data_IF_676657750945
#
_entry.id   IF_676657750945
#
_cell.length_a   1.000
_cell.length_b   1.000
_cell.length_c   1.000
_cell.angle_alpha   90.00
_cell.angle_beta   90.00
_cell.angle_gamma   90.00
#
_symmetry.space_group_name_H-M   'P 1'
#
loop_
_entity.id
_entity.type
_entity.pdbx_description
1 polymer ?
#
# COMPACT_ATOMS: atom_id res chain seq x y z
N UNK A 1 13.45 51.76 -80.25
CA UNK A 1 14.92 51.55 -80.34
C UNK A 1 14.61 50.82 -78.54
N UNK A 2 14.71 49.67 -78.77
CA UNK A 2 14.32 49.07 -77.47
C UNK A 2 15.73 48.12 -77.43
N UNK A 3 15.87 47.62 -75.99
CA UNK A 3 16.17 46.67 -75.23
C UNK A 3 16.19 46.39 -73.76
N UNK A 4 15.67 45.73 -73.12
CA UNK A 4 15.82 45.49 -71.84
C UNK A 4 16.50 43.83 -71.36
N UNK A 5 17.17 44.34 -70.23
CA UNK A 5 17.66 43.15 -68.85
C UNK A 5 17.53 43.69 -67.53
N UNK A 6 17.05 43.07 -66.69
CA UNK A 6 17.56 41.75 -66.48
C UNK A 6 16.79 41.11 -65.57
N UNK A 7 16.20 40.25 -65.07
CA UNK A 7 15.60 39.40 -64.40
C UNK A 7 15.74 39.38 -62.63
N UNK A 8 14.81 39.58 -62.07
CA UNK A 8 14.96 39.05 -60.39
C UNK A 8 14.11 37.99 -60.24
N UNK A 9 14.97 36.68 -60.20
CA UNK A 9 14.03 35.42 -59.68
C UNK A 9 14.00 35.41 -58.00
N UNK A 10 12.62 35.75 -57.43
CA UNK A 10 12.55 35.38 -55.82
C UNK A 10 13.06 34.21 -55.12
N UNK A 11 14.09 34.23 -54.35
CA UNK A 11 14.60 32.81 -53.42
C UNK A 11 13.78 33.19 -52.20
N UNK A 12 12.64 32.66 -51.56
CA UNK A 12 12.11 32.72 -50.12
C UNK A 12 13.03 31.76 -49.13
N UNK A 13 14.21 32.83 -48.54
CA UNK A 13 14.63 32.04 -47.53
C UNK A 13 14.12 31.77 -46.21
N UNK A 14 13.78 30.39 -45.97
CA UNK A 14 13.39 29.35 -45.07
C UNK A 14 14.67 29.23 -43.63
N UNK A 15 14.40 29.59 -43.03
CA UNK A 15 15.63 29.66 -42.08
C UNK A 15 15.67 28.07 -41.13
N UNK A 16 17.02 27.69 -40.92
CA UNK A 16 17.05 26.25 -40.55
C UNK A 16 16.50 25.97 -39.30
N UNK A 17 15.85 24.63 -38.90
CA UNK A 17 15.73 24.34 -37.77
C UNK A 17 16.60 24.10 -36.77
N UNK A 18 16.80 24.57 -35.59
CA UNK A 18 17.77 24.21 -34.15
C UNK A 18 17.63 22.72 -34.33
N UNK A 19 19.10 21.87 -34.45
CA UNK A 19 18.91 20.55 -34.09
C UNK A 19 18.05 20.01 -32.72
N UNK A 20 16.83 19.06 -32.84
CA UNK A 20 16.49 18.66 -31.71
C UNK A 20 17.51 17.48 -31.44
N UNK A 21 18.14 17.99 -29.47
CA UNK A 21 19.20 17.26 -28.62
C UNK A 21 17.87 15.75 -28.68
N UNK A 22 18.56 14.64 -29.02
CA UNK A 22 17.45 13.60 -28.31
C UNK A 22 17.84 13.01 -27.02
N UNK A 23 16.87 12.81 -25.97
CA UNK A 23 17.49 12.33 -24.83
C UNK A 23 18.28 11.12 -24.86
N UNK A 24 19.18 11.17 -23.78
CA UNK A 24 20.24 9.93 -23.85
C UNK A 24 19.69 9.02 -23.90
N UNK A 25 20.31 7.73 -24.80
CA UNK A 25 19.82 6.50 -24.65
C UNK A 25 20.48 5.27 -23.50
N UNK A 26 19.61 5.49 -22.87
CA UNK A 26 19.74 4.49 -21.26
C UNK A 26 21.22 3.37 -21.59
N UNK A 27 21.86 2.99 -22.69
CA UNK A 27 22.99 2.30 -22.76
C UNK A 27 24.19 3.03 -22.45
N UNK A 28 24.19 3.86 -22.34
CA UNK A 28 25.83 4.77 -22.21
C UNK A 28 26.25 5.12 -20.79
N UNK A 29 25.80 4.69 -19.56
CA UNK A 29 26.14 5.49 -18.43
C UNK A 29 26.50 4.09 -17.43
N UNK A 30 27.70 2.63 -18.43
CA UNK A 30 27.65 1.79 -17.82
C UNK A 30 29.30 1.40 -17.33
N UNK A 31 30.35 2.73 -17.66
CA UNK A 31 31.37 2.60 -17.69
C UNK A 31 32.23 3.08 -16.65
N UNK A 32 32.36 2.66 -15.23
CA UNK A 32 33.58 3.17 -14.60
C UNK A 32 33.04 3.63 -13.32
N UNK A 33 32.24 3.35 -12.23
CA UNK A 33 32.79 3.59 -10.66
C UNK A 33 32.44 2.08 -10.33
N UNK A 34 32.87 1.62 -8.95
CA UNK A 34 32.71 0.67 -7.97
C UNK A 34 30.93 1.48 -7.25
N UNK A 35 30.26 1.45 -7.62
CA UNK A 35 29.25 2.39 -6.25
C UNK A 35 28.71 1.47 -6.14
N UNK A 36 28.25 0.45 -5.14
CA UNK A 36 27.43 0.52 -4.17
C UNK A 36 25.71 -0.08 -5.10
N UNK A 37 25.39 -1.23 -5.72
CA UNK A 37 24.55 -1.79 -6.86
C UNK A 37 22.87 -1.09 -6.20
N UNK A 38 23.08 -1.35 -4.50
CA UNK A 38 21.99 -0.77 -4.16
C UNK A 38 21.26 0.19 -4.15
N UNK A 39 22.49 1.47 -4.49
CA UNK A 39 22.44 2.49 -4.60
C UNK A 39 21.56 3.45 -5.67
N UNK A 40 21.62 1.99 -6.87
CA UNK A 40 20.64 2.33 -7.92
C UNK A 40 19.32 2.06 -7.62
N UNK A 41 18.40 1.37 -6.86
CA UNK A 41 17.08 1.14 -6.28
C UNK A 41 16.48 1.95 -5.52
N UNK A 42 17.36 2.88 -4.93
CA UNK A 42 16.87 3.97 -4.11
C UNK A 42 16.18 5.24 -4.74
N UNK A 43 16.93 5.39 -6.37
CA UNK A 43 16.90 6.45 -7.04
C UNK A 43 15.76 5.89 -8.06
N UNK A 44 15.37 4.70 -8.38
CA UNK A 44 14.58 4.81 -9.81
C UNK A 44 13.09 4.30 -9.11
N UNK A 45 12.65 4.02 -7.54
CA UNK A 45 11.16 4.01 -6.96
C UNK A 45 10.82 5.48 -7.28
N UNK A 46 11.13 6.21 -7.61
CA UNK A 46 10.81 8.37 -7.88
C UNK A 46 10.64 8.21 -8.52
N UNK A 47 10.76 6.96 -10.32
CA UNK A 47 10.97 7.67 -11.20
C UNK A 47 9.97 7.12 -12.17
N UNK A 48 9.29 5.81 -11.88
CA UNK A 48 8.57 4.91 -12.57
C UNK A 48 7.30 5.41 -12.99
N UNK A 49 6.83 4.84 -13.88
CA UNK A 49 5.20 5.12 -14.21
C UNK A 49 4.54 4.13 -12.80
N UNK A 50 3.60 4.72 -11.90
CA UNK A 50 2.97 3.95 -11.24
C UNK A 50 2.19 2.83 -11.65
N UNK A 51 2.66 1.77 -11.49
CA UNK A 51 1.30 0.64 -12.02
C UNK A 51 0.73 0.88 -10.31
N UNK A 52 -0.86 1.27 -10.78
CA UNK A 52 -1.67 1.60 -9.35
C UNK A 52 -1.45 0.29 -8.55
N UNK A 53 -0.71 0.24 -7.29
CA UNK A 53 -0.77 -1.27 -6.71
C UNK A 53 -2.09 -1.54 -7.08
N UNK A 54 -2.30 -3.01 -6.26
CA UNK A 54 -3.83 -3.77 -5.87
C UNK A 54 -4.32 -2.64 -5.03
N UNK A 55 -5.57 -2.28 -5.28
CA UNK A 55 -5.82 -1.12 -4.52
C UNK A 55 -6.94 -1.63 -3.33
N UNK A 56 -6.78 -1.09 -2.36
CA UNK A 56 -7.72 -1.64 -1.14
C UNK A 56 -8.92 -2.22 -1.39
N UNK A 57 -9.81 -2.80 -0.92
CA UNK A 57 -11.20 -3.40 -1.00
C UNK A 57 -11.68 -2.02 -1.02
N UNK A 58 -12.98 -1.89 -1.80
CA UNK A 58 -13.35 -0.19 -1.44
C UNK A 58 -14.46 -0.35 -0.41
N UNK A 59 -14.53 0.78 0.04
CA UNK A 59 -15.45 0.77 0.91
C UNK A 59 -17.32 1.18 1.33
N UNK A 60 -17.65 0.10 1.09
CA UNK A 60 -19.08 0.11 0.78
C UNK A 60 -19.76 0.04 2.04
N UNK A 61 -19.65 0.65 2.99
CA UNK A 61 -20.66 0.89 4.30
C UNK A 61 -19.93 1.90 5.55
N UNK A 62 -20.71 2.99 6.02
CA UNK A 62 -19.67 3.13 7.13
C UNK A 62 -19.34 2.95 8.03
N UNK A 63 -18.06 2.81 9.14
CA UNK A 63 -17.90 2.37 9.80
C UNK A 63 -18.84 2.80 11.18
N UNK A 64 -19.09 1.56 11.99
CA UNK A 64 -19.94 1.90 12.76
C UNK A 64 -19.56 1.28 14.12
N UNK A 65 -19.97 2.04 15.39
CA UNK A 65 -18.94 1.69 16.70
C UNK A 65 -17.24 1.52 16.90
N UNK A 66 -16.14 1.60 15.82
CA UNK A 66 -15.11 1.80 15.72
C UNK A 66 -14.27 2.78 15.84
N UNK A 67 -14.93 3.79 16.09
CA UNK A 67 -14.26 5.17 16.05
C UNK A 67 -13.34 5.67 17.24
N UNK A 68 -13.64 4.90 18.87
CA UNK A 68 -12.22 4.98 19.28
C UNK A 68 -11.06 3.91 19.31
N UNK A 69 -11.81 2.72 18.58
CA UNK A 69 -10.71 1.79 18.65
C UNK A 69 -9.90 2.35 17.44
N UNK A 70 -10.16 3.05 16.10
CA UNK A 70 -9.36 3.91 15.25
C UNK A 70 -8.38 4.95 15.84
N UNK A 71 -9.02 5.89 16.70
CA UNK A 71 -8.79 6.77 17.53
C UNK A 71 -7.54 6.04 18.04
N UNK A 72 -7.18 5.50 18.58
CA UNK A 72 -6.19 4.63 20.00
C UNK A 72 -5.24 4.32 18.81
N UNK A 73 -5.52 3.37 17.68
CA UNK A 73 -4.47 2.88 16.49
C UNK A 73 -4.02 4.04 16.06
N UNK A 74 -4.50 4.88 15.67
CA UNK A 74 -4.24 6.27 15.32
C UNK A 74 -3.19 7.05 16.20
N UNK A 75 -3.16 6.87 17.17
CA UNK A 75 -2.22 7.58 18.33
C UNK A 75 -1.42 6.59 18.84
N UNK A 76 -1.38 5.19 18.56
CA UNK A 76 -0.20 4.28 19.10
C UNK A 76 1.01 4.88 19.12
N UNK A 77 2.32 4.65 20.24
CA UNK A 77 3.38 4.82 19.38
C UNK A 77 3.95 3.80 18.36
N UNK A 78 2.97 2.54 18.40
CA UNK A 78 3.58 0.90 18.08
C UNK A 78 3.88 1.40 16.50
N UNK A 79 4.91 0.94 16.41
CA UNK A 79 5.42 0.73 14.86
C UNK A 79 5.02 -0.79 14.23
N UNK A 80 4.81 -1.96 15.45
CA UNK A 80 3.89 -3.07 14.73
C UNK A 80 2.39 -2.95 15.20
N UNK A 81 1.43 -3.20 14.88
CA UNK A 81 0.36 -3.69 15.33
C UNK A 81 -0.44 -4.56 14.21
N UNK A 82 -1.28 -5.39 15.86
CA UNK A 82 -1.56 -6.61 15.15
C UNK A 82 -3.04 -6.49 15.52
N UNK A 83 -4.15 -6.23 14.72
CA UNK A 83 -5.52 -6.19 14.58
C UNK A 83 -5.82 -8.04 15.49
N UNK A 84 -6.46 -8.20 15.93
CA UNK A 84 -6.64 -9.31 16.73
C UNK A 84 -8.28 -9.52 17.07
N UNK A 85 -8.45 -10.65 16.65
CA UNK A 85 -10.54 -11.09 17.27
C UNK A 85 -11.03 -12.27 16.74
N UNK A 86 -12.23 -12.00 16.71
CA UNK A 86 -12.83 -13.56 16.24
C UNK A 86 -13.22 -13.24 14.61
N UNK A 87 -13.62 -14.34 14.27
CA UNK A 87 -13.61 -14.42 11.94
C UNK A 87 -15.03 -13.21 12.08
N UNK A 88 -15.27 -12.42 11.23
CA UNK A 88 -16.49 -11.49 11.14
C UNK A 88 -16.41 -10.62 11.77
N UNK A 89 -15.84 -10.24 12.96
CA UNK A 89 -15.75 -9.10 13.65
C UNK A 89 -15.03 -7.66 13.04
N UNK A 90 -14.49 -7.70 11.91
CA UNK A 90 -14.52 -6.73 11.06
C UNK A 90 -13.12 -6.14 11.29
N UNK A 91 -12.02 -6.95 11.61
CA UNK A 91 -10.77 -6.56 11.60
C UNK A 91 -10.21 -5.84 10.15
N UNK A 92 -10.24 -6.20 9.21
CA UNK A 92 -10.38 -6.04 7.80
C UNK A 92 -11.01 -4.40 7.24
N UNK A 93 -12.02 -4.32 7.75
CA UNK A 93 -12.98 -3.04 8.09
C UNK A 93 -12.74 -1.66 8.62
N UNK A 94 -11.74 -2.05 9.82
CA UNK A 94 -10.89 -1.56 10.66
C UNK A 94 -9.56 -1.15 10.09
N UNK A 95 -8.97 -1.69 9.67
CA UNK A 95 -7.69 -1.60 8.45
C UNK A 95 -8.08 -0.71 7.51
N UNK A 96 -8.83 -1.14 6.50
CA UNK A 96 -9.51 -0.40 5.25
C UNK A 96 -9.55 0.95 5.79
N UNK A 97 -10.26 1.30 7.06
CA UNK A 97 -10.54 2.67 7.50
C UNK A 97 -8.98 3.19 7.55
N UNK A 98 -8.27 2.68 8.58
CA UNK A 98 -6.95 3.86 8.47
C UNK A 98 -6.17 3.80 7.34
N UNK A 99 -6.51 2.59 6.21
CA UNK A 99 -5.48 2.87 5.10
C UNK A 99 -6.49 4.02 4.17
N UNK A 100 -7.17 4.22 4.54
CA UNK A 100 -8.30 5.48 3.33
C UNK A 100 -7.63 6.62 4.09
N UNK A 101 -7.92 6.73 5.63
CA UNK A 101 -7.49 8.29 6.37
C UNK A 101 -5.88 8.01 5.80
N UNK A 102 -5.04 7.50 5.73
CA UNK A 102 -3.79 8.10 5.54
C UNK A 102 -3.22 8.19 3.66
N UNK A 103 -4.29 7.87 2.93
CA UNK A 103 -4.00 8.27 1.88
C UNK A 103 -2.70 7.78 1.08
N UNK A 104 -2.58 7.83 -0.02
CA UNK A 104 -1.80 7.15 -1.26
C UNK A 104 -0.70 6.67 -0.97
N UNK A 105 0.04 6.81 -0.31
CA UNK A 105 1.78 6.70 0.68
C UNK A 105 1.76 5.13 0.88
N UNK A 106 0.26 4.47 1.58
CA UNK A 106 0.23 3.45 2.03
C UNK A 106 0.43 2.29 1.01
N UNK A 107 0.64 1.09 1.51
CA UNK A 107 0.53 -0.50 0.49
C UNK A 107 -0.22 -1.19 1.10
N UNK A 108 -1.33 -1.55 0.63
CA UNK A 108 -2.37 -2.83 0.85
C UNK A 108 -1.82 -4.09 0.34
N UNK A 109 -1.50 -4.93 1.37
CA UNK A 109 -0.76 -6.93 0.58
C UNK A 109 -1.89 -7.25 1.09
N UNK A 110 -2.93 -7.84 0.60
CA UNK A 110 -3.31 -9.20 0.91
C UNK A 110 -2.75 -10.55 0.78
N UNK A 111 -2.72 -11.29 1.86
CA UNK A 111 -1.67 -12.12 2.63
C UNK A 111 -2.47 -13.55 2.19
N UNK A 112 -4.30 -13.82 2.30
CA UNK A 112 -4.88 -15.00 2.05
C UNK A 112 -4.02 -15.81 1.30
N UNK A 113 -3.72 -15.97 0.11
CA UNK A 113 -2.95 -16.72 -0.58
C UNK A 113 -1.20 -17.42 -0.33
N UNK A 114 -0.94 -16.28 0.50
CA UNK A 114 0.97 -16.71 0.73
C UNK A 114 0.80 -17.34 1.71
N UNK A 115 1.65 -18.64 1.87
CA UNK A 115 2.57 -19.58 2.27
C UNK A 115 3.70 -19.94 2.74
N UNK A 116 4.52 -19.24 1.90
CA UNK A 116 6.08 -19.29 1.89
C UNK A 116 6.56 -17.63 2.06
N UNK A 117 7.70 -17.78 2.54
CA UNK A 117 8.46 -16.54 2.66
C UNK A 117 9.18 -15.75 1.28
N UNK A 118 9.33 -16.70 0.40
CA UNK A 118 9.37 -16.27 -1.56
C UNK A 118 8.02 -15.76 -1.68
N UNK A 119 6.64 -16.20 -1.64
CA UNK A 119 5.37 -15.64 -1.80
C UNK A 119 5.24 -14.54 -1.04
N UNK A 120 5.74 -14.72 0.15
CA UNK A 120 5.33 -12.84 0.80
C UNK A 120 6.39 -11.50 0.53
N UNK A 121 7.53 -12.22 0.27
CA UNK A 121 8.07 -10.92 -0.31
C UNK A 121 7.40 -10.89 -2.10
N UNK A 122 7.15 -11.47 -2.94
CA UNK A 122 6.54 -11.60 -4.18
C UNK A 122 5.49 -10.70 -3.82
N UNK A 123 4.84 -10.79 -3.04
CA UNK A 123 2.96 -10.03 -2.55
C UNK A 123 3.55 -8.94 -2.28
N UNK A 124 4.45 -8.61 -1.53
CA UNK A 124 4.89 -7.39 -0.95
C UNK A 124 5.51 -6.19 -1.92
N UNK A 125 6.45 -7.05 -2.79
CA UNK A 125 6.68 -6.57 -4.23
C UNK A 125 5.69 -6.24 -4.99
N UNK A 126 4.57 -6.77 -4.98
CA UNK A 126 3.84 -6.38 -6.11
C UNK A 126 2.97 -5.24 -5.33
N UNK A 127 2.61 -5.32 -3.83
CA UNK A 127 1.55 -4.18 -3.16
C UNK A 127 2.35 -2.64 -3.09
N UNK A 128 3.94 -3.01 -3.27
CA UNK A 128 4.47 -1.45 -3.26
C UNK A 128 5.35 -1.43 -4.89
N UNK A 129 4.32 -1.68 -5.75
CA UNK A 129 4.43 -1.51 -7.36
C UNK A 129 5.84 -1.87 -7.81
N UNK A 130 6.53 -2.70 -7.57
CA UNK A 130 8.24 -3.03 -7.51
C UNK A 130 7.95 -4.01 -8.59
N UNK A 131 8.68 -4.43 -9.83
CA UNK A 131 8.72 -5.51 -10.49
C UNK A 131 9.90 -6.46 -10.12
N UNK A 132 9.46 -7.52 -10.17
CA UNK A 132 10.91 -8.61 -9.77
C UNK A 132 11.93 -8.60 -10.50
N UNK A 133 12.04 -7.60 -11.69
CA UNK A 133 13.07 -7.89 -12.58
C UNK A 133 14.17 -6.65 -11.91
N UNK A 134 13.75 -5.74 -10.91
CA UNK A 134 14.35 -4.89 -10.35
C UNK A 134 15.32 -5.06 -9.03
N UNK A 135 14.87 -6.47 -8.58
CA UNK A 135 15.31 -7.02 -7.01
C UNK A 135 16.60 -8.22 -7.51
N UNK A 136 17.35 -8.37 -6.92
CA UNK A 136 18.22 -9.08 -6.76
C UNK A 136 17.64 -10.29 -6.23
N UNK A 137 18.29 -11.63 -6.59
CA UNK A 137 17.74 -12.92 -6.31
C UNK A 137 18.35 -12.93 -4.79
N UNK A 138 19.24 -12.33 -3.58
CA UNK A 138 20.25 -13.10 -3.37
C UNK A 138 19.97 -12.17 -2.09
N UNK A 139 19.52 -11.27 -2.16
CA UNK A 139 18.89 -10.43 -0.84
C UNK A 139 17.48 -9.29 -0.92
N UNK A 140 16.55 -9.98 -1.52
CA UNK A 140 15.17 -9.84 -1.60
C UNK A 140 14.69 -9.53 -0.46
N UNK A 141 14.73 -9.81 0.73
CA UNK A 141 14.48 -9.32 2.12
C UNK A 141 15.16 -7.73 2.45
N UNK A 142 16.06 -7.48 2.26
CA UNK A 142 16.63 -6.00 2.03
C UNK A 142 16.15 -5.27 1.50
N UNK A 143 16.41 -5.45 0.64
CA UNK A 143 15.80 -4.53 -1.26
C UNK A 143 14.23 -4.46 -0.72
N UNK A 144 13.55 -5.10 0.04
CA UNK A 144 12.00 -4.93 0.31
C UNK A 144 11.97 -3.82 1.72
N UNK A 145 13.37 -4.23 2.08
CA UNK A 145 12.75 -3.02 3.38
C UNK A 145 13.77 -1.96 2.97
N UNK A 146 14.10 -1.35 2.08
CA UNK A 146 15.04 -0.31 1.71
C UNK A 146 13.98 0.23 0.80
N UNK A 147 13.17 -0.74 0.01
CA UNK A 147 12.24 0.22 -0.75
C UNK A 147 11.01 0.86 -0.15
N UNK A 148 10.64 0.04 1.48
CA UNK A 148 9.65 0.28 1.89
C UNK A 148 10.39 1.69 2.66
N UNK A 149 11.26 1.88 3.46
CA UNK A 149 12.15 2.93 3.84
C UNK A 149 12.24 4.10 2.96
N UNK A 150 12.59 4.34 1.21
CA UNK A 150 12.04 4.86 0.71
C UNK A 150 10.73 5.74 0.43
N UNK A 151 9.96 5.13 0.79
CA UNK A 151 8.42 5.72 0.51
C UNK A 151 8.24 6.50 2.17
N UNK A 152 9.32 6.62 3.10
CA UNK A 152 9.37 7.51 4.51
C UNK A 152 8.19 7.38 5.36
N UNK A 153 7.80 7.91 6.10
CA UNK A 153 6.61 8.01 6.86
C UNK A 153 5.10 7.51 6.20
N UNK A 154 4.88 6.18 6.82
CA UNK A 154 3.58 5.55 6.07
C UNK A 154 3.59 4.04 6.82
N UNK A 155 2.20 3.90 6.51
CA UNK A 155 1.63 2.67 6.95
C UNK A 155 1.55 1.58 5.68
N UNK A 156 2.03 0.17 6.26
CA UNK A 156 1.89 -1.39 5.49
C UNK A 156 1.10 -2.05 5.85
N UNK A 157 -0.23 -2.30 5.52
CA UNK A 157 -1.17 -3.04 5.84
C UNK A 157 -0.98 -3.89 5.19
N UNK A 158 -0.77 -5.48 6.44
CA UNK A 158 -1.09 -6.84 6.01
C UNK A 158 -2.38 -7.61 6.43
N UNK A 159 -3.32 -8.03 5.18
CA UNK A 159 -4.06 -8.42 5.84
C UNK A 159 -4.43 -9.83 5.62
N UNK A 160 -5.59 -10.66 6.57
CA UNK A 160 -5.12 -12.17 6.39
C UNK A 160 -3.96 -12.97 6.78
N UNK A 161 -2.81 -12.26 7.67
CA UNK A 161 -1.75 -12.96 7.52
C UNK A 161 -1.34 -14.28 8.23
N UNK A 162 -2.50 -14.93 8.33
CA UNK A 162 -2.99 -16.65 9.10
C UNK A 162 -2.14 -17.48 8.31
N UNK A 163 -1.54 -17.23 7.00
CA UNK A 163 -1.26 -17.92 6.16
C UNK A 163 0.27 -18.55 6.19
N UNK A 164 1.39 -16.92 6.93
CA UNK A 164 2.28 -16.79 6.55
C UNK A 164 2.78 -16.22 8.07
N UNK A 165 1.75 -16.42 9.48
CA UNK A 165 2.70 -16.09 10.34
C UNK A 165 4.14 -15.90 10.46
N UNK A 166 4.79 -17.17 10.36
CA UNK A 166 5.70 -17.75 10.72
C UNK A 166 6.81 -16.97 9.78
N UNK A 167 6.86 -16.64 8.35
CA UNK A 167 7.43 -15.97 7.56
C UNK A 167 7.19 -14.24 8.30
N UNK A 168 6.31 -13.98 8.41
CA UNK A 168 6.04 -13.05 8.62
C UNK A 168 7.33 -11.89 10.27
N UNK A 169 6.91 -13.32 10.90
CA UNK A 169 7.68 -13.36 12.30
C UNK A 169 8.99 -12.99 11.94
N UNK A 170 9.79 -13.97 10.82
CA UNK A 170 11.61 -14.12 10.28
C UNK A 170 11.57 -12.50 9.78
N UNK A 171 10.57 -12.05 9.00
CA UNK A 171 11.24 -10.50 7.94
C UNK A 171 10.34 -9.92 8.53
N UNK A 172 9.35 -9.40 9.03
CA UNK A 172 9.07 -8.20 9.17
C UNK A 172 9.71 -6.75 10.51
N UNK A 173 10.34 -7.85 11.47
CA UNK A 173 11.49 -6.94 12.13
C UNK A 173 12.67 -6.47 11.61
N UNK A 174 12.90 -7.13 10.35
CA UNK A 174 13.57 -6.74 9.93
C UNK A 174 13.90 -5.36 8.80
N UNK A 175 12.31 -5.39 8.02
CA UNK A 175 12.30 -4.17 7.23
C UNK A 175 11.63 -3.27 8.21
N UNK A 176 11.02 -3.24 9.82
CA UNK A 176 11.06 -2.64 10.33
C UNK A 176 12.52 -1.58 10.92
N UNK A 177 12.97 -2.94 11.46
CA UNK A 177 14.84 -2.14 11.48
C UNK A 177 15.09 -0.95 10.43
N UNK A 178 15.01 -1.51 9.46
CA UNK A 178 15.45 -0.84 7.97
C UNK A 178 14.68 0.32 7.73
N UNK A 179 13.33 0.67 7.70
CA UNK A 179 12.24 1.62 7.75
C UNK A 179 12.00 2.37 8.71
N UNK A 180 12.93 2.91 9.84
CA UNK A 180 12.09 3.63 11.14
C UNK A 180 11.36 4.53 10.89
N UNK A 181 10.52 4.99 9.86
CA UNK A 181 9.40 5.73 9.68
C UNK A 181 7.73 4.95 9.22
N UNK A 182 8.70 3.72 8.82
CA UNK A 182 7.38 3.42 8.51
C UNK A 182 6.59 2.10 9.73
N UNK A 183 4.90 1.59 9.32
CA UNK A 183 4.31 1.42 10.33
C UNK A 183 3.25 0.20 9.69
N UNK A 184 3.69 -0.66 10.91
CA UNK A 184 3.10 -2.13 9.64
C UNK A 184 1.69 -2.29 10.84
N UNK A 185 0.85 -2.25 10.03
CA UNK A 185 -0.45 -3.41 10.28
C UNK A 185 -1.09 -4.53 9.88
N UNK A 186 -1.25 -5.66 10.77
CA UNK A 186 -1.61 -6.76 10.51
C UNK A 186 -3.05 -7.01 10.85
N UNK A 187 -3.50 -7.42 9.90
CA UNK A 187 -5.13 -8.28 10.52
C UNK A 187 -4.90 -9.92 10.87
N UNK A 188 -4.85 -10.54 12.06
CA UNK A 188 -4.46 -11.86 11.99
C UNK A 188 -5.54 -12.05 13.53
N UNK A 189 -5.44 -13.92 13.02
CA UNK A 189 -6.71 -14.21 14.52
C UNK A 189 -5.68 -14.52 15.99
N UNK A 190 -3.98 -14.51 15.30
CA UNK A 190 -2.87 -14.84 16.50
C UNK A 190 -2.10 -13.61 16.15
N UNK A 191 -1.25 -13.53 17.78
CA UNK A 191 -0.10 -12.16 17.70
C UNK A 191 0.70 -12.88 17.01
N UNK A 192 1.48 -12.41 16.01
CA UNK A 192 2.55 -12.36 15.18
C UNK A 192 4.50 -12.63 16.76
N UNK A 193 4.43 -12.49 17.88
CA UNK A 193 4.84 -13.29 18.87
C UNK A 193 6.55 -12.12 18.97
N UNK A 194 6.72 -11.19 18.27
CA UNK A 194 7.67 -10.53 17.58
C UNK A 194 7.91 -9.03 18.91
N UNK A 195 9.22 -8.94 18.87
CA UNK A 195 9.73 -7.79 19.65
C UNK A 195 8.79 -6.57 19.09
N UNK A 196 8.55 -5.84 19.93
CA UNK A 196 7.55 -4.30 19.72
C UNK A 196 6.10 -4.45 18.83
N UNK A 197 5.65 -5.57 18.58
CA UNK A 197 4.15 -5.80 18.25
C UNK A 197 2.98 -5.78 19.84
N UNK A 198 2.44 -4.27 19.32
CA UNK A 198 1.11 -4.04 20.02
C UNK A 198 0.11 -4.98 19.15
N UNK A 199 -0.72 -5.40 20.42
CA UNK A 199 -2.12 -5.93 20.07
C UNK A 199 -3.05 -4.92 20.34
N UNK A 200 -3.90 -4.65 19.39
CA UNK A 200 -5.33 -4.28 19.15
C UNK A 200 -6.27 -5.14 18.93
N UNK A 201 -6.69 -5.72 19.81
CA UNK A 201 -8.80 -5.93 20.21
C UNK A 201 -9.47 -5.61 19.26
N UNK A 202 -10.14 -6.28 18.38
CA UNK A 202 -11.51 -5.54 17.77
C UNK A 202 -12.71 -6.35 18.66
N UNK A 203 -13.18 -5.87 19.60
CA UNK A 203 -13.91 -6.43 20.29
C UNK A 203 -15.25 -6.66 19.17
N UNK A 204 -16.72 -7.65 19.81
CA UNK A 204 -17.92 -7.35 18.67
C UNK A 204 -18.39 -6.41 18.77
N UNK A 205 -19.35 -5.44 17.63
CA UNK A 205 -19.93 -4.57 18.15
C UNK A 205 -21.19 -4.59 19.51
N UNK A 206 -21.51 -3.52 20.31
CA UNK A 206 -22.64 -3.09 20.78
C UNK A 206 -23.71 -3.41 20.26
N UNK A 207 -25.10 -4.22 20.71
CA UNK A 207 -26.16 -4.02 20.43
C UNK A 207 -26.53 -3.16 19.25
N UNK A 208 -26.45 -2.16 19.82
CA UNK A 208 -26.90 -0.81 18.91
C UNK A 208 -26.06 -0.38 18.01
N UNK A 209 -24.65 -0.39 18.28
CA UNK A 209 -23.87 -0.22 16.85
C UNK A 209 -23.91 -1.46 15.45
N UNK A 210 -24.30 -2.72 16.68
CA UNK A 210 -24.77 -3.80 15.03
C UNK A 210 -25.95 -3.60 14.59
N UNK A 211 -27.30 -3.24 15.47
CA UNK A 211 -28.33 -2.92 14.59
C UNK A 211 -27.93 -2.14 13.66
N UNK A 212 -27.61 -0.31 13.98
CA UNK A 212 -27.30 0.53 13.27
C UNK A 212 -26.23 -0.09 11.69
N UNK A 213 -25.48 -0.98 11.95
CA UNK A 213 -24.83 -1.68 10.54
C UNK A 213 -25.73 -2.44 9.87
N UNK A 214 -26.75 -2.91 10.40
CA UNK A 214 -27.51 -3.95 10.02
C UNK A 214 -28.43 -2.95 9.17
N UNK A 215 -29.00 -1.89 9.51
CA UNK A 215 -29.79 -1.09 9.02
C UNK A 215 -29.31 -0.11 7.66
N UNK A 216 -27.95 -0.29 7.69
CA UNK A 216 -27.06 0.65 6.69
C UNK A 216 -27.03 -0.35 5.96
N UNK A 217 -26.76 -1.80 6.04
CA UNK A 217 -26.28 -2.38 4.94
C UNK A 217 -27.96 -2.89 4.26
N UNK A 218 -28.43 -3.35 4.79
CA UNK A 218 -29.81 -3.21 4.13
C UNK A 218 -30.94 -2.23 3.87
N UNK A 219 -30.44 -0.80 3.57
CA UNK A 219 -30.91 0.19 3.08
C UNK A 219 -32.12 0.48 4.25
N UNK A 220 -32.17 0.59 5.18
CA UNK A 220 -33.61 0.37 6.34
C UNK A 220 -33.26 1.55 6.93
N UNK A 221 -34.78 2.03 7.39
CA UNK A 221 -34.48 3.77 8.19
C UNK A 221 -34.03 3.07 9.74
N UNK A 222 -33.89 4.03 10.81
CA UNK A 222 -33.98 3.45 12.36
C UNK A 222 -35.32 3.24 12.98
N UNK A 223 -36.22 3.24 12.29
CA UNK A 223 -37.75 2.57 12.78
C UNK A 223 -37.92 1.16 12.35
N UNK A 224 -37.06 0.73 11.60
CA UNK A 224 -36.68 -1.17 11.70
C UNK A 224 -35.82 -1.62 12.93
N UNK A 225 -35.67 -1.08 14.13
CA UNK A 225 -34.93 -1.12 15.14
C UNK A 225 -35.09 -2.25 15.81
N UNK A 226 -36.85 -2.39 16.08
CA UNK A 226 -37.31 -3.48 16.60
C UNK A 226 -37.45 -4.84 15.73
N UNK A 227 -36.95 -5.17 14.84
CA UNK A 227 -37.10 -6.15 13.77
C UNK A 227 -35.45 -6.47 13.48
N UNK A 228 -34.76 -5.31 13.72
CA UNK A 228 -33.45 -6.00 13.78
C UNK A 228 -32.53 -6.33 14.59
N UNK A 229 -32.87 -6.39 16.27
CA UNK A 229 -32.19 -6.04 17.74
C UNK A 229 -32.12 -7.67 18.09
N UNK A 230 -33.10 -8.22 17.39
CA UNK A 230 -32.88 -10.29 17.94
C UNK A 230 -31.93 -10.62 16.34
N UNK A 231 -31.57 -9.73 15.45
CA UNK A 231 -30.61 -10.83 14.40
C UNK A 231 -29.70 -9.92 15.03
N UNK A 232 -29.42 -8.63 15.44
CA UNK A 232 -28.06 -8.38 16.14
C UNK A 232 -27.55 -9.18 17.21
N UNK A 233 -28.59 -9.46 18.16
CA UNK A 233 -28.56 -10.33 19.40
C UNK A 233 -27.90 -11.90 18.61
N UNK A 234 -28.66 -12.36 18.36
CA UNK A 234 -28.39 -13.34 16.97
C UNK A 234 -27.13 -13.82 16.71
N UNK A 235 -26.35 -13.00 16.31
CA UNK A 235 -24.91 -12.76 15.86
C UNK A 235 -24.46 -12.02 16.45
N UNK A 236 -24.70 -11.68 17.72
CA UNK A 236 -23.12 -11.96 18.87
C UNK A 236 -22.34 -10.44 18.71
N UNK A 237 -22.53 -9.45 17.83
CA UNK A 237 -22.06 -8.27 17.53
C UNK A 237 -20.61 -9.12 16.48
N UNK A 238 -21.41 -9.56 15.39
CA UNK A 238 -20.07 -10.00 14.78
C UNK A 238 -21.16 -9.85 13.07
#
# INVERSE_FOLDING_TARGET
MGEPAWSITKTSSVAPAAPVVPPPSIGALWVAHPINQSAIIHRIAGILPSVSPPSAPPILTPLVGRVSLLSQLEGSAARLVTLTGPPGVGKTRVALELFARRGERGAWIDLSAVRSEAELCARVADGLGLRPSWLEPVDLVDELGWAIEGRGETWIVLDEAEGCVDALRRILPRWLALAPDTRALLTSRERLGVADEALFDVPPLETEDAVALLAARAGMDEDARGQLEPLAEALDGV
#
